data_IF_365262917180
#
_entry.id   IF_365262917180
#
_cell.length_a   1.000
_cell.length_b   1.000
_cell.length_c   1.000
_cell.angle_alpha   90.00
_cell.angle_beta   90.00
_cell.angle_gamma   90.00
#
_symmetry.space_group_name_H-M   'P 1'
#
loop_
_entity.id
_entity.type
_entity.pdbx_description
1 polymer ?
#
# COMPACT_ATOMS: atom_id res chain seq x y z
N UNK A 1 3.83 -69.54 39.85
CA UNK A 1 4.03 -70.05 37.90
C UNK A 1 2.40 -69.25 37.77
N UNK A 2 2.06 -68.43 36.82
CA UNK A 2 2.88 -67.90 36.28
C UNK A 2 2.27 -66.80 35.60
N UNK A 3 3.37 -65.95 35.29
CA UNK A 3 3.08 -64.33 34.69
C UNK A 3 2.66 -64.53 33.51
N UNK A 4 1.13 -64.01 33.15
CA UNK A 4 0.76 -63.55 31.65
C UNK A 4 1.14 -62.22 31.25
N UNK A 5 2.07 -62.13 30.63
CA UNK A 5 2.58 -60.67 29.40
C UNK A 5 1.62 -60.76 28.38
N UNK A 6 0.57 -59.48 28.28
CA UNK A 6 0.36 -58.79 27.14
C UNK A 6 1.01 -58.13 26.07
N UNK A 7 1.56 -58.80 24.82
CA UNK A 7 1.89 -58.43 23.77
C UNK A 7 1.45 -57.31 23.38
N UNK A 8 1.55 -55.79 23.27
CA UNK A 8 1.38 -54.73 22.49
C UNK A 8 1.81 -54.79 20.83
N UNK A 9 0.49 -55.17 20.12
CA UNK A 9 1.17 -54.71 18.64
C UNK A 9 1.06 -53.25 18.62
N UNK A 10 2.35 -53.10 18.07
CA UNK A 10 2.63 -51.73 16.89
C UNK A 10 1.87 -51.91 15.34
N UNK A 11 1.08 -50.71 15.63
CA UNK A 11 0.18 -50.67 14.23
C UNK A 11 1.05 -49.30 13.55
N UNK A 12 1.39 -49.90 12.65
CA UNK A 12 2.27 -49.08 11.85
C UNK A 12 1.78 -47.58 10.90
N UNK A 13 1.94 -46.70 11.65
CA UNK A 13 1.50 -45.17 10.76
C UNK A 13 1.80 -45.47 8.90
N UNK A 14 0.46 -45.68 8.45
CA UNK A 14 0.73 -45.32 7.36
C UNK A 14 0.99 -43.75 6.61
N UNK A 15 2.03 -43.22 6.78
CA UNK A 15 2.00 -41.71 6.49
C UNK A 15 1.10 -41.71 4.87
N UNK A 16 -0.03 -41.09 4.63
CA UNK A 16 -1.16 -41.14 3.59
C UNK A 16 -0.12 -39.32 3.36
N UNK A 17 0.54 -39.60 2.20
CA UNK A 17 1.19 -38.15 1.61
C UNK A 17 -0.16 -37.94 0.61
N UNK A 18 -0.65 -36.80 1.16
CA UNK A 18 -1.93 -36.00 0.64
C UNK A 18 -1.38 -35.68 -0.34
N UNK A 19 -1.70 -35.62 -1.75
CA UNK A 19 -1.12 -34.92 -3.00
C UNK A 19 -2.11 -33.40 -2.69
N UNK A 20 -1.19 -32.16 -2.55
CA UNK A 20 -1.66 -31.42 -2.48
C UNK A 20 -2.30 -30.79 -3.73
N UNK A 21 -3.72 -30.96 -4.15
CA UNK A 21 -4.40 -30.33 -5.20
C UNK A 21 -4.00 -29.20 -5.40
N UNK A 22 -4.04 -28.34 -6.50
CA UNK A 22 -3.80 -27.27 -7.24
C UNK A 22 -4.91 -26.78 -7.03
N UNK A 23 -4.81 -25.61 -5.90
CA UNK A 23 -6.24 -25.23 -5.52
C UNK A 23 -5.91 -23.70 -5.19
N UNK A 24 -6.08 -22.91 -6.59
CA UNK A 24 -6.42 -21.71 -6.77
C UNK A 24 -5.87 -20.75 -5.44
N UNK A 25 -4.93 -20.92 -5.28
CA UNK A 25 -4.68 -19.81 -4.22
C UNK A 25 -3.38 -19.20 -4.60
N UNK A 26 -3.52 -17.84 -3.77
CA UNK A 26 -2.68 -16.66 -4.71
C UNK A 26 -1.09 -16.90 -4.23
N UNK A 27 -0.07 -17.38 -5.06
CA UNK A 27 1.53 -17.25 -5.00
C UNK A 27 1.83 -16.26 -4.45
N UNK A 28 2.15 -15.82 -3.22
CA UNK A 28 2.67 -15.00 -2.60
C UNK A 28 3.88 -15.34 -1.91
N UNK A 29 4.87 -16.56 -2.64
CA UNK A 29 6.09 -16.27 -2.90
C UNK A 29 6.91 -15.96 -4.18
N UNK A 30 6.26 -15.59 -5.26
CA UNK A 30 6.11 -15.02 -6.36
C UNK A 30 5.53 -13.41 -6.10
N UNK A 31 4.93 -13.11 -5.36
CA UNK A 31 4.30 -11.88 -4.91
C UNK A 31 5.69 -10.99 -4.40
N UNK A 32 6.48 -11.57 -3.32
CA UNK A 32 7.12 -11.33 -2.53
C UNK A 32 8.57 -11.07 -3.28
N UNK A 33 8.67 -12.22 -3.65
CA UNK A 33 10.08 -12.07 -4.81
C UNK A 33 9.70 -10.75 -6.12
N UNK A 34 8.80 -10.72 -6.67
CA UNK A 34 8.34 -9.09 -7.54
C UNK A 34 8.57 -7.81 -6.88
N UNK A 35 8.40 -7.29 -5.58
CA UNK A 35 8.46 -6.79 -4.61
C UNK A 35 9.63 -6.44 -4.24
N UNK A 36 10.42 -7.67 -3.82
CA UNK A 36 11.67 -7.58 -3.49
C UNK A 36 12.95 -7.13 -5.06
N UNK A 37 12.55 -7.24 -5.82
CA UNK A 37 13.34 -6.84 -7.23
C UNK A 37 13.49 -5.51 -7.63
N UNK A 38 14.37 -4.63 -7.53
CA UNK A 38 14.82 -3.39 -8.01
C UNK A 38 15.04 -3.40 -9.13
N UNK A 39 13.88 -2.24 -10.21
CA UNK A 39 12.99 -1.77 -10.11
C UNK A 39 11.78 -3.09 -10.35
N UNK A 40 10.49 -2.32 -9.28
CA UNK A 40 9.44 -3.58 -9.30
C UNK A 40 8.79 -3.88 -10.51
N UNK A 41 9.07 -4.90 -11.33
CA UNK A 41 8.35 -5.03 -11.88
C UNK A 41 7.09 -5.08 -12.28
N UNK A 42 6.19 -3.94 -12.53
CA UNK A 42 4.82 -3.42 -11.57
C UNK A 42 3.70 -4.37 -12.91
N UNK A 43 3.69 -4.80 -14.04
CA UNK A 43 2.94 -5.67 -14.70
C UNK A 43 3.19 -7.17 -14.33
N UNK A 44 4.31 -7.82 -14.31
CA UNK A 44 4.07 -9.22 -13.46
C UNK A 44 3.61 -9.11 -12.08
N UNK A 45 3.64 -8.21 -11.28
CA UNK A 45 3.20 -7.80 -9.90
C UNK A 45 1.51 -7.71 -9.95
N UNK A 46 0.93 -7.13 -11.29
CA UNK A 46 -0.50 -7.01 -11.57
C UNK A 46 -0.98 -8.14 -12.30
N UNK A 47 -0.31 -8.75 -12.89
CA UNK A 47 -0.97 -10.25 -13.15
C UNK A 47 -0.85 -10.90 -12.13
N UNK A 48 0.28 -11.40 -11.24
CA UNK A 48 0.33 -12.07 -10.46
C UNK A 48 -1.41 -11.58 -9.18
N UNK A 49 -1.42 -10.37 -8.62
CA UNK A 49 -2.13 -9.83 -8.03
C UNK A 49 -3.57 -10.11 -8.35
N UNK A 50 -4.23 -9.90 -9.88
CA UNK A 50 -5.38 -9.93 -10.91
C UNK A 50 -5.28 -11.63 -10.50
N UNK A 51 -4.72 -12.54 -10.90
CA UNK A 51 -4.72 -14.22 -10.67
C UNK A 51 -5.59 -14.80 -9.28
N UNK A 52 -4.96 -14.06 -8.39
CA UNK A 52 -5.60 -14.25 -6.73
C UNK A 52 -7.09 -13.91 -6.88
N UNK A 53 -7.72 -14.83 -6.51
CA UNK A 53 -8.98 -15.38 -6.04
C UNK A 53 -9.41 -14.40 -4.95
N UNK A 54 -8.37 -14.52 -3.56
CA UNK A 54 -8.90 -14.12 -2.76
C UNK A 54 -8.02 -13.03 -2.39
N UNK A 55 -7.97 -11.43 -2.39
CA UNK A 55 -7.06 -10.64 -2.54
C UNK A 55 -6.72 -10.43 -1.00
N UNK A 56 -7.05 -10.45 0.31
CA UNK A 56 -7.05 -10.38 1.39
C UNK A 56 -5.92 -11.40 1.93
N UNK A 57 -5.68 -12.62 0.79
CA UNK A 57 -4.96 -13.48 1.60
C UNK A 57 -3.37 -12.82 1.41
N UNK A 58 -3.34 -11.85 0.14
CA UNK A 58 -2.25 -11.12 -0.08
C UNK A 58 -1.24 -9.80 1.09
N UNK A 59 -2.78 -9.67 2.13
CA UNK A 59 -2.48 -8.54 3.21
C UNK A 59 -1.33 -9.13 3.79
N UNK A 60 -1.14 -9.96 4.24
CA UNK A 60 0.32 -10.70 4.66
C UNK A 60 1.03 -10.30 4.29
N UNK A 61 1.47 -10.71 3.22
CA UNK A 61 3.08 -10.50 2.13
C UNK A 61 3.13 -9.21 1.96
N UNK A 62 2.21 -8.43 1.33
CA UNK A 62 2.21 -7.31 0.50
C UNK A 62 2.44 -6.18 2.01
N UNK A 63 1.29 -6.47 3.35
CA UNK A 63 1.93 -5.70 4.34
C UNK A 63 3.47 -5.28 5.25
N UNK A 64 4.35 -6.76 5.02
CA UNK A 64 5.20 -6.39 5.38
C UNK A 64 6.04 -5.58 4.61
N UNK A 65 6.19 -5.66 3.12
CA UNK A 65 6.66 -4.85 2.23
C UNK A 65 6.50 -3.41 2.33
N UNK A 66 4.80 -3.15 2.61
CA UNK A 66 4.37 -2.05 2.90
C UNK A 66 4.65 -1.09 4.20
N UNK A 67 5.01 -2.06 5.40
CA UNK A 67 5.80 -1.60 6.53
C UNK A 67 7.32 -1.15 6.37
N UNK A 68 7.93 -2.21 5.73
CA UNK A 68 9.15 -1.31 5.45
C UNK A 68 9.49 -0.43 4.43
N UNK A 69 8.55 -0.05 3.69
CA UNK A 69 8.52 1.32 2.50
C UNK A 69 8.29 1.97 3.82
N UNK A 70 7.24 2.06 4.37
CA UNK A 70 6.34 3.32 5.43
C UNK A 70 7.73 4.04 6.10
N UNK A 71 8.88 2.86 6.58
CA UNK A 71 10.43 2.86 7.24
C UNK A 71 10.93 4.27 6.05
N UNK A 72 11.49 3.16 5.12
CA UNK A 72 12.07 4.05 4.22
C UNK A 72 11.93 5.25 3.47
N UNK A 73 10.38 5.82 3.77
CA UNK A 73 9.98 6.69 2.79
C UNK A 73 9.96 8.04 4.22
N UNK A 74 10.48 7.53 5.27
CA UNK A 74 11.24 8.52 6.51
C UNK A 74 12.20 9.70 5.69
N UNK A 75 12.88 9.08 4.48
CA UNK A 75 14.13 9.96 3.74
C UNK A 75 13.39 9.99 2.53
N UNK A 76 12.45 10.62 1.99
CA UNK A 76 11.58 10.65 1.07
C UNK A 76 12.05 11.93 0.23
N UNK A 77 12.80 12.89 0.58
CA UNK A 77 13.11 13.89 -0.28
C UNK A 77 14.98 14.14 -0.15
N UNK A 78 15.38 12.60 0.07
CA UNK A 78 16.46 12.46 -0.28
C UNK A 78 16.94 11.10 -1.21
N UNK A 79 15.75 10.83 -1.61
CA UNK A 79 16.00 9.64 -2.75
C UNK A 79 15.54 9.87 -4.23
N UNK A 80 16.06 9.02 -4.82
CA UNK A 80 15.92 9.41 -6.14
C UNK A 80 14.16 9.18 -6.77
N UNK A 81 13.73 9.93 -7.64
CA UNK A 81 12.13 9.82 -8.60
C UNK A 81 11.72 8.19 -8.12
N UNK A 82 12.77 7.78 -9.13
CA UNK A 82 12.64 6.40 -9.30
C UNK A 82 12.51 5.81 -7.99
N UNK A 83 13.14 5.44 -6.85
CA UNK A 83 12.80 4.92 -5.26
C UNK A 83 11.80 5.66 -5.08
N UNK A 84 10.94 6.38 -5.51
CA UNK A 84 9.59 7.11 -4.37
C UNK A 84 8.95 6.31 -5.82
N UNK A 85 8.67 6.01 -7.19
CA UNK A 85 8.18 5.33 -8.13
C UNK A 85 7.93 3.59 -7.39
N UNK A 86 8.80 2.82 -6.91
CA UNK A 86 9.24 1.77 -6.55
C UNK A 86 7.84 1.82 -5.25
N UNK A 87 8.31 2.37 -3.90
CA UNK A 87 7.64 2.69 -3.04
C UNK A 87 5.94 3.19 -3.38
N UNK A 88 5.69 3.92 -4.13
CA UNK A 88 4.18 3.93 -4.57
C UNK A 88 3.65 2.89 -5.43
N UNK A 89 4.49 2.21 -6.11
CA UNK A 89 3.78 1.07 -6.68
C UNK A 89 3.82 -0.36 -5.02
N UNK A 90 4.05 -0.24 -4.08
CA UNK A 90 4.26 -1.01 -3.06
C UNK A 90 3.02 -0.64 -2.39
N UNK A 91 3.08 1.39 -2.45
CA UNK A 91 1.72 1.73 -1.54
C UNK A 91 0.40 1.02 -2.20
N UNK A 92 0.44 1.00 -3.62
CA UNK A 92 -0.65 1.12 -4.41
C UNK A 92 -1.27 -0.39 -4.45
N UNK A 93 -0.11 -1.33 -4.56
CA UNK A 93 -0.48 -2.58 -4.00
C UNK A 93 -1.13 -3.25 -3.22
N UNK A 94 -0.97 -2.44 -1.98
CA UNK A 94 -1.26 -2.43 -0.57
C UNK A 94 -2.73 -1.76 -0.31
N UNK A 95 -2.90 -0.68 -0.79
CA UNK A 95 -4.45 -0.03 -0.51
C UNK A 95 -4.99 -0.43 -1.91
N UNK A 96 -4.95 -1.75 -2.98
CA UNK A 96 -5.71 -2.52 -3.80
C UNK A 96 -5.98 -3.53 -3.29
N UNK A 97 -5.22 -4.13 -2.32
CA UNK A 97 -5.83 -5.64 -1.41
C UNK A 97 -6.76 -5.03 -0.37
N UNK A 98 -6.39 -4.07 0.17
CA UNK A 98 -7.31 -3.08 1.12
C UNK A 98 -8.48 -3.12 0.90
N UNK A 99 -8.68 -2.94 -0.92
CA UNK A 99 -10.22 -2.59 -1.70
C UNK A 99 -10.40 -0.92 -1.22
N UNK A 100 -9.04 -0.10 -1.32
CA UNK A 100 -9.31 1.35 -1.57
C UNK A 100 -9.88 1.59 -2.36
N UNK A 101 -11.42 1.87 -2.11
CA UNK A 101 -12.52 3.30 -3.12
C UNK A 101 -12.35 4.42 -3.50
N UNK A 102 -11.85 4.26 -5.30
CA UNK A 102 -10.90 5.95 -5.91
C UNK A 102 -11.77 6.97 -5.53
N UNK A 103 -12.99 7.28 -4.81
CA UNK A 103 -14.15 7.88 -4.58
C UNK A 103 -13.52 8.74 -3.23
N UNK A 104 -12.96 7.70 -2.66
CA UNK A 104 -12.49 7.91 -1.27
C UNK A 104 -11.06 8.68 -1.15
N UNK A 105 -10.30 8.54 -2.15
CA UNK A 105 -8.81 9.65 -2.55
C UNK A 105 -9.00 11.06 -3.38
N UNK A 106 -10.10 10.95 -3.94
CA UNK A 106 -10.63 11.93 -4.90
C UNK A 106 -10.11 13.14 -4.44
N UNK A 107 -10.79 13.45 -2.99
CA UNK A 107 -10.73 15.18 -2.66
C UNK A 107 -9.33 15.39 -2.22
N UNK A 108 -8.49 14.18 -2.20
CA UNK A 108 -6.92 14.12 -1.49
C UNK A 108 -5.94 14.58 -2.88
N UNK A 109 -6.46 13.75 -4.26
CA UNK A 109 -6.13 14.46 -5.50
C UNK A 109 -6.46 16.15 -6.08
N UNK A 110 -7.82 16.08 -5.49
CA UNK A 110 -8.08 17.82 -5.67
C UNK A 110 -7.66 18.64 -5.37
N UNK A 111 -7.24 19.00 -4.04
CA UNK A 111 -6.74 19.66 -3.61
C UNK A 111 -4.83 19.31 -3.41
N UNK A 112 -4.19 18.44 -3.81
CA UNK A 112 -3.15 18.48 -4.24
C UNK A 112 -2.71 19.07 -5.78
N UNK A 113 -3.69 18.78 -6.51
CA UNK A 113 -3.99 19.23 -8.11
C UNK A 113 -4.11 21.06 -7.67
N UNK A 114 -5.06 21.42 -6.75
CA UNK A 114 -5.25 22.85 -6.21
C UNK A 114 -3.69 23.34 -5.69
N UNK A 115 -3.16 22.95 -4.76
CA UNK A 115 -1.70 23.62 -4.39
C UNK A 115 -0.70 23.51 -5.54
N UNK A 116 -0.07 22.51 -6.33
CA UNK A 116 0.34 22.25 -7.17
C UNK A 116 0.14 23.68 -8.31
N UNK A 117 -1.10 24.33 -8.71
CA UNK A 117 -1.78 25.49 -9.63
C UNK A 117 -1.22 26.35 -8.53
N UNK A 118 -1.30 26.73 -7.18
CA UNK A 118 -0.82 27.78 -6.56
C UNK A 118 0.70 28.18 -6.88
N UNK A 119 1.43 26.97 -6.02
CA UNK A 119 2.95 26.96 -6.42
C UNK A 119 3.18 27.55 -7.68
N UNK A 120 2.56 27.17 -9.29
CA UNK A 120 2.71 27.98 -10.27
C UNK A 120 2.08 29.68 -11.07
N UNK A 121 1.70 29.57 -9.85
CA UNK A 121 0.79 30.80 -10.23
C UNK A 121 1.28 32.23 -9.40
N UNK A 122 1.34 33.42 -9.95
CA UNK A 122 2.02 34.57 -9.83
C UNK A 122 2.01 35.17 -8.54
N UNK A 123 0.62 34.94 -7.66
CA UNK A 123 0.72 35.06 -6.66
C UNK A 123 0.27 33.82 -5.80
N UNK A 124 1.34 33.12 -5.58
CA UNK A 124 1.51 32.35 -4.55
C UNK A 124 1.99 32.58 -3.44
N UNK A 125 1.75 32.60 -2.21
CA UNK A 125 2.12 32.90 -0.75
C UNK A 125 2.18 31.66 -0.25
N UNK A 126 3.38 31.51 0.75
CA UNK A 126 3.38 30.38 1.12
C UNK A 126 2.65 30.63 2.44
N UNK A 127 2.32 30.90 3.58
CA UNK A 127 1.48 31.20 3.99
C UNK A 127 0.12 30.10 3.92
N UNK A 128 -0.58 30.89 2.34
CA UNK A 128 -1.87 29.79 1.88
C UNK A 128 -1.16 29.03 1.22
N UNK A 129 -0.23 28.78 1.07
CA UNK A 129 0.27 26.51 0.41
C UNK A 129 0.02 25.69 1.66
N UNK A 130 1.00 26.74 2.73
CA UNK A 130 1.30 25.67 4.11
C UNK A 130 -0.55 25.64 4.74
N UNK A 131 -1.35 26.09 4.51
CA UNK A 131 -2.66 26.69 5.56
C UNK A 131 -3.67 25.34 4.35
N UNK A 132 -3.07 24.93 2.68
CA UNK A 132 -3.90 23.54 2.36
C UNK A 132 -3.27 22.83 2.61
N UNK A 133 -1.76 22.55 2.77
CA UNK A 133 -1.31 21.46 2.95
C UNK A 133 -1.83 21.16 4.06
N UNK A 134 -1.84 21.89 5.65
CA UNK A 134 -2.52 21.74 6.67
C UNK A 134 -3.54 20.59 6.50
N UNK A 135 -4.60 21.29 6.01
CA UNK A 135 -6.47 21.26 5.41
C UNK A 135 -6.21 19.53 4.64
N UNK A 136 -5.15 19.44 3.84
CA UNK A 136 -5.24 18.21 3.11
C UNK A 136 -4.50 16.97 4.35
N UNK A 137 -3.79 17.65 5.52
CA UNK A 137 -3.47 16.35 6.65
C UNK A 137 -4.88 16.20 7.09
N UNK A 138 -5.22 17.34 7.60
CA UNK A 138 -6.60 17.39 8.05
C UNK A 138 -7.36 16.08 7.56
N UNK A 139 -7.96 16.50 5.75
CA UNK A 139 -8.74 15.99 5.45
C UNK A 139 -8.76 14.24 5.62
N UNK A 140 -7.12 14.03 5.09
CA UNK A 140 -6.94 12.55 5.32
C UNK A 140 -7.24 11.80 6.71
N UNK A 141 -7.20 12.94 7.91
CA UNK A 141 -7.26 11.99 9.46
C UNK A 141 -9.19 12.39 9.35
N UNK A 142 -9.53 12.96 8.49
CA UNK A 142 -11.20 13.56 9.21
C UNK A 142 -11.70 11.92 8.29
N UNK A 143 -10.76 11.59 7.06
CA UNK A 143 -11.73 11.02 5.84
C UNK A 143 -11.25 9.35 6.87
N UNK A 144 -10.35 8.77 7.21
CA UNK A 144 -10.12 7.59 8.29
C UNK A 144 -11.35 7.63 9.60
N UNK A 145 -11.29 9.58 10.32
CA UNK A 145 -12.53 9.05 11.28
C UNK A 145 -13.89 8.85 10.98
N UNK A 146 -14.37 9.40 9.58
CA UNK A 146 -15.85 9.28 9.08
C UNK A 146 -15.99 8.25 8.58
N UNK A 147 -14.69 7.47 8.31
CA UNK A 147 -15.20 5.68 7.84
C UNK A 147 -15.44 4.59 8.68
N UNK A 148 -17.21 4.05 8.08
CA UNK A 148 -17.94 3.71 8.99
C UNK A 148 -17.45 1.89 8.96
N UNK A 149 -17.02 1.58 7.94
CA UNK A 149 -16.51 0.28 7.78
C UNK A 149 -14.76 -0.12 8.21
N UNK A 150 -14.90 -0.71 8.64
CA UNK A 150 -13.73 -1.73 9.30
C UNK A 150 -12.66 -2.08 7.79
N UNK A 151 -12.83 -2.11 6.82
CA UNK A 151 -11.96 -2.30 5.98
C UNK A 151 -11.78 -0.74 4.97
N UNK A 152 -12.84 -0.06 5.17
CA UNK A 152 -12.68 1.52 4.63
C UNK A 152 -11.99 1.88 6.15
N UNK A 153 -11.89 1.92 7.31
CA UNK A 153 -11.13 2.53 7.91
C UNK A 153 -9.37 2.25 7.81
N UNK A 154 -9.57 0.82 7.70
CA UNK A 154 -8.24 0.05 7.47
C UNK A 154 -7.13 0.70 6.40
N UNK A 155 -8.28 0.76 4.76
CA UNK A 155 -7.42 1.33 3.35
C UNK A 155 -7.05 2.86 3.71
N UNK A 156 -8.24 3.82 3.86
CA UNK A 156 -7.83 4.86 4.39
C UNK A 156 -6.97 5.40 5.16
N UNK A 157 -6.32 4.38 6.37
CA UNK A 157 -5.65 4.32 7.14
C UNK A 157 -4.20 4.17 6.96
N UNK A 158 -4.14 3.00 5.86
CA UNK A 158 -2.93 3.07 4.95
C UNK A 158 -2.45 4.16 3.78
N UNK A 159 -3.50 4.60 3.56
CA UNK A 159 -2.95 6.19 2.76
C UNK A 159 -2.95 6.96 3.48
N UNK A 160 -3.16 7.14 4.49
CA UNK A 160 -3.22 8.21 5.92
C UNK A 160 -1.33 8.03 6.70
N UNK A 161 -1.03 6.88 6.69
CA UNK A 161 0.42 6.50 7.30
C UNK A 161 1.43 6.13 5.91
N UNK A 162 0.93 6.40 5.07
CA UNK A 162 1.75 6.32 3.74
C UNK A 162 1.95 8.36 3.41
N UNK A 163 1.02 8.90 3.46
CA UNK A 163 1.28 10.31 2.97
C UNK A 163 1.07 11.09 4.23
N UNK A 164 0.93 11.14 5.52
CA UNK A 164 1.16 12.09 6.46
C UNK A 164 2.01 12.38 7.13
N UNK A 165 2.89 11.76 6.95
CA UNK A 165 5.06 12.04 7.12
C UNK A 165 5.53 13.23 6.24
N UNK A 166 5.15 12.29 5.25
CA UNK A 166 5.99 13.65 3.95
C UNK A 166 5.14 14.84 4.19
N UNK A 167 3.97 14.63 3.88
CA UNK A 167 3.15 15.78 3.92
C UNK A 167 3.67 16.84 5.20
N UNK A 168 3.28 16.28 5.91
CA UNK A 168 4.22 16.77 7.91
C UNK A 168 5.48 17.90 7.34
N UNK A 169 6.71 17.25 6.83
CA UNK A 169 7.75 17.68 6.28
C UNK A 169 7.31 19.02 5.66
N UNK A 170 6.60 18.33 4.04
CA UNK A 170 6.35 19.70 3.31
C UNK A 170 5.92 20.98 4.07
N UNK A 171 5.25 20.50 4.62
CA UNK A 171 4.44 21.58 5.37
C UNK A 171 5.11 22.49 5.99
N UNK A 172 6.36 22.35 6.68
CA UNK A 172 7.25 22.87 7.87
C UNK A 172 7.96 23.56 6.72
N UNK A 173 8.31 23.60 5.51
CA UNK A 173 9.28 23.92 4.45
C UNK A 173 8.52 24.19 2.93
N UNK A 174 7.44 24.73 2.47
CA UNK A 174 6.77 24.49 1.41
C UNK A 174 7.69 24.78 -0.03
N UNK A 175 8.69 24.34 -0.23
CA UNK A 175 9.16 24.71 -1.24
C UNK A 175 8.47 23.78 -2.89
N UNK A 176 8.75 24.50 -3.87
CA UNK A 176 7.78 24.18 -5.22
C UNK A 176 8.33 23.11 -5.61
N UNK A 177 9.98 22.62 -5.17
CA UNK A 177 10.61 21.07 -5.61
C UNK A 177 9.93 20.05 -4.42
N UNK A 178 10.01 20.26 -3.33
CA UNK A 178 9.34 19.47 -2.76
C UNK A 178 8.13 19.46 -2.57
N UNK A 179 7.41 20.08 -2.73
CA UNK A 179 5.67 19.48 -3.59
C UNK A 179 5.68 19.00 -4.63
N UNK A 180 6.26 19.38 -5.41
CA UNK A 180 6.35 18.65 -7.02
C UNK A 180 6.53 17.24 -6.81
N UNK A 181 7.37 16.93 -5.60
CA UNK A 181 8.45 15.67 -5.58
C UNK A 181 6.31 14.43 -4.92
N UNK A 182 6.08 15.36 -3.88
CA UNK A 182 5.19 14.81 -3.01
C UNK A 182 3.83 14.60 -3.61
N UNK A 183 3.50 15.75 -4.91
CA UNK A 183 2.40 15.75 -6.39
C UNK A 183 2.51 14.66 -7.01
N UNK A 184 3.87 14.48 -7.31
CA UNK A 184 4.15 13.08 -8.33
C UNK A 184 4.44 11.51 -7.91
N UNK A 185 4.42 11.98 -6.53
CA UNK A 185 4.27 10.37 -5.73
C UNK A 185 2.83 10.38 -5.29
N UNK A 186 1.54 11.37 -4.63
CA UNK A 186 0.47 11.07 -4.82
C UNK A 186 -0.09 10.63 -6.13
N UNK A 187 0.31 11.21 -7.55
CA UNK A 187 -0.13 10.60 -8.77
C UNK A 187 0.35 9.27 -9.15
N UNK A 188 1.53 8.63 -8.57
CA UNK A 188 1.97 7.52 -8.95
C UNK A 188 1.12 6.79 -8.42
N UNK A 189 0.95 6.37 -6.97
CA UNK A 189 0.05 5.69 -5.88
C UNK A 189 -1.27 5.36 -7.03
N UNK A 190 -2.20 6.33 -7.20
CA UNK A 190 -3.31 6.42 -8.09
C UNK A 190 -3.63 5.77 -9.23
N UNK A 191 -1.99 6.01 -9.94
CA UNK A 191 -2.18 5.41 -10.87
C UNK A 191 -1.92 3.91 -11.53
N UNK A 192 -1.13 3.73 -10.25
CA UNK A 192 -0.29 2.47 -10.29
C UNK A 192 -1.53 1.18 -8.91
N UNK A 193 -2.09 2.07 -8.94
CA UNK A 193 -3.64 1.82 -7.56
C UNK A 193 -4.48 1.46 -8.78
N UNK A 194 -4.95 1.96 -9.82
CA UNK A 194 -5.69 1.64 -10.89
C UNK A 194 -5.49 0.78 -11.91
N UNK A 195 -3.90 0.50 -12.45
CA UNK A 195 -3.79 -0.07 -13.19
C UNK A 195 -3.74 -1.54 -12.10
N UNK A 196 -3.52 -1.80 -11.11
CA UNK A 196 -3.34 -2.90 -10.05
C UNK A 196 -5.06 -3.19 -10.33
N UNK A 197 -6.27 -2.62 -10.74
CA UNK A 197 -7.94 -3.15 -10.58
C UNK A 197 -8.32 -2.41 -9.47
N UNK A 198 -7.80 -1.20 -9.07
CA UNK A 198 -8.65 -0.59 -7.64
C UNK A 198 -9.75 0.20 -8.86
N UNK A 199 -10.54 -0.14 -8.64
CA UNK A 199 -11.89 0.68 -9.27
C UNK A 199 -12.44 1.58 -8.68
N UNK A 200 -13.25 2.66 -9.68
CA UNK A 200 -14.94 3.65 -8.35
C UNK A 200 -15.50 2.88 -8.84
N UNK A 201 -15.61 2.73 -7.16
CA UNK A 201 -17.12 2.21 -7.02
C UNK A 201 -17.58 3.10 -5.67
#
# INVERSE_FOLDING_TARGET
MGHGYKNYSKGGLQSHQRKHGDGGGCDTYKISSILENKPIDVVQLGEAISSCKQLNSLEGVIGRTFGETLKAMEKFFEVTPRERLDWAIVVAAYLRVLNLKTNQVRKVLDLSRDIYFEFRGDHSSEERIQSKLMRMRFLLAYSVGKADKKDDIKALGALHKALDPILLKVSASPTRENFEAVYDFIQAVIAYHRFLGGREK
#
